data_IF_545391107203
#
_entry.id   IF_545391107203
#
_cell.length_a   1.000
_cell.length_b   1.000
_cell.length_c   1.000
_cell.angle_alpha   90.00
_cell.angle_beta   90.00
_cell.angle_gamma   90.00
#
_symmetry.space_group_name_H-M   'P 1'
#
loop_
_entity.id
_entity.type
_entity.pdbx_description
1 polymer ?
#
# COMPACT_ATOMS: atom_id res chain seq x y z
N UNK A 1 -5.18 -16.93 -7.23
CA UNK A 1 -4.14 -17.47 -6.35
C UNK A 1 -4.83 -18.02 -5.62
N UNK A 2 -4.50 -19.43 -5.37
CA UNK A 2 -5.55 -20.72 -4.30
C UNK A 2 -4.64 -19.87 -2.32
N UNK A 3 -5.55 -19.66 -2.24
CA UNK A 3 -5.20 -18.84 -1.13
C UNK A 3 -4.42 -20.12 0.53
N UNK A 4 -4.12 -21.18 -0.01
CA UNK A 4 -3.14 -22.15 0.10
C UNK A 4 -1.85 -22.04 1.18
N UNK A 5 -1.04 -21.61 0.31
CA UNK A 5 0.36 -20.93 0.52
C UNK A 5 0.46 -20.05 1.78
N UNK A 6 -0.41 -19.08 2.39
CA UNK A 6 -0.16 -18.26 3.62
C UNK A 6 0.11 -19.02 4.59
N UNK A 7 0.96 -18.19 5.51
CA UNK A 7 1.31 -18.30 6.75
C UNK A 7 0.40 -17.45 7.52
N UNK A 8 -0.53 -18.03 8.12
CA UNK A 8 -1.24 -16.58 9.29
C UNK A 8 -1.03 -17.14 10.72
N UNK A 9 -0.22 -15.98 10.82
CA UNK A 9 -0.18 -15.28 12.63
C UNK A 9 -1.07 -14.78 13.14
N UNK A 10 -1.67 -15.41 14.23
CA UNK A 10 -2.70 -14.46 15.48
C UNK A 10 -2.00 -13.93 16.84
N UNK A 11 -2.51 -12.50 16.68
CA UNK A 11 -1.86 -11.32 17.29
C UNK A 11 -2.71 -11.37 18.70
N UNK A 12 -2.50 -11.17 19.65
CA UNK A 12 -3.48 -10.77 21.06
C UNK A 12 -3.96 -9.44 20.64
N UNK A 13 -5.13 -9.21 21.06
CA UNK A 13 -6.41 -8.04 21.07
C UNK A 13 -5.87 -6.86 21.44
N UNK A 14 -5.12 -6.56 20.99
CA UNK A 14 -4.36 -4.20 21.04
C UNK A 14 -3.90 -3.65 19.65
N UNK A 15 -4.36 -4.18 18.23
CA UNK A 15 -4.10 -3.50 17.86
C UNK A 15 -4.55 -4.20 16.34
N UNK A 16 -5.48 -3.48 15.50
CA UNK A 16 -6.51 -4.06 14.11
C UNK A 16 -5.95 -3.02 12.81
N UNK A 17 -4.68 -3.85 12.66
CA UNK A 17 -4.30 -3.64 11.28
C UNK A 17 -3.67 -4.98 10.91
N UNK A 18 -3.54 -5.04 9.32
CA UNK A 18 -3.23 -6.06 8.80
C UNK A 18 -1.78 -5.92 8.02
N UNK A 19 -0.79 -6.17 8.93
CA UNK A 19 0.47 -6.25 8.33
C UNK A 19 0.76 -7.15 6.76
N UNK A 20 1.22 -6.45 5.85
CA UNK A 20 1.04 -7.18 4.12
C UNK A 20 2.48 -6.94 3.98
N UNK A 21 3.09 -8.13 3.48
CA UNK A 21 4.94 -8.24 3.23
C UNK A 21 4.66 -8.37 1.71
N UNK A 22 5.42 -7.82 0.90
CA UNK A 22 5.44 -8.29 -0.78
C UNK A 22 6.96 -8.64 -0.72
N UNK A 23 6.66 -9.44 -1.67
CA UNK A 23 8.23 -10.20 -2.19
C UNK A 23 9.35 -9.67 -2.94
N UNK A 24 9.97 -9.39 -3.17
CA UNK A 24 11.06 -8.51 -3.56
C UNK A 24 11.83 -9.09 -4.71
N UNK A 25 11.11 -9.31 -6.32
CA UNK A 25 11.45 -9.64 -7.42
C UNK A 25 11.31 -8.54 -8.39
N UNK A 26 12.06 -7.43 -8.82
CA UNK A 26 11.98 -6.38 -9.77
C UNK A 26 13.46 -6.18 -10.15
N UNK A 27 13.57 -7.10 -10.99
CA UNK A 27 14.92 -7.02 -11.92
C UNK A 27 14.92 -5.48 -12.10
N UNK A 28 15.82 -4.52 -12.29
CA UNK A 28 16.19 -3.37 -12.97
C UNK A 28 16.40 -3.56 -14.55
N UNK A 29 15.41 -3.74 -15.21
CA UNK A 29 15.35 -3.33 -16.75
C UNK A 29 16.62 -1.98 -17.33
N UNK A 30 17.85 -2.54 -17.76
CA UNK A 30 18.42 -1.37 -18.34
C UNK A 30 17.47 -0.14 -19.13
N UNK A 31 17.99 1.23 -18.96
CA UNK A 31 17.37 1.98 -19.86
C UNK A 31 17.21 1.81 -20.98
N UNK A 32 16.73 1.69 -22.16
CA UNK A 32 16.63 1.25 -23.34
C UNK A 32 15.51 2.28 -23.71
N UNK A 33 16.04 3.09 -24.78
CA UNK A 33 15.55 3.88 -25.28
C UNK A 33 13.95 3.21 -26.17
N UNK A 34 12.73 3.00 -24.88
CA UNK A 34 11.76 2.51 -25.80
C UNK A 34 10.47 3.85 -25.59
N UNK A 35 10.58 4.09 -26.98
CA UNK A 35 9.02 5.23 -27.32
C UNK A 35 7.74 4.35 -27.49
N UNK A 36 7.11 4.35 -26.39
CA UNK A 36 6.16 3.87 -26.64
C UNK A 36 5.04 3.81 -27.52
N UNK A 37 4.46 3.43 -28.43
CA UNK A 37 3.28 3.89 -29.21
C UNK A 37 2.59 5.01 -29.05
N UNK A 38 2.51 6.18 -29.65
CA UNK A 38 1.27 7.28 -29.32
C UNK A 38 -0.28 6.84 -28.81
N UNK A 39 -0.34 6.92 -27.44
CA UNK A 39 -1.77 6.83 -27.03
C UNK A 39 -2.08 5.33 -26.96
N UNK A 40 -1.72 4.60 -26.06
CA UNK A 40 -2.20 3.13 -25.59
C UNK A 40 -1.51 3.25 -24.46
N UNK A 41 -1.49 3.96 -23.26
CA UNK A 41 -0.58 4.36 -21.88
C UNK A 41 -2.44 4.56 -21.27
N UNK A 42 -2.36 4.01 -19.88
CA UNK A 42 -3.52 4.23 -19.15
C UNK A 42 -3.44 5.56 -18.44
N UNK A 43 -4.36 6.12 -18.62
CA UNK A 43 -5.07 7.73 -18.08
C UNK A 43 -4.12 7.84 -16.66
N UNK A 44 -3.71 7.20 -16.09
CA UNK A 44 -2.96 7.21 -15.12
C UNK A 44 -1.40 7.31 -15.48
N UNK A 45 -0.71 6.72 -15.91
CA UNK A 45 0.42 6.86 -16.21
C UNK A 45 0.88 7.18 -17.36
N UNK A 46 1.15 8.47 -17.71
CA UNK A 46 1.03 9.13 -19.48
C UNK A 46 2.57 8.37 -20.01
N UNK A 47 3.82 8.20 -19.48
CA UNK A 47 4.21 8.01 -20.30
C UNK A 47 4.65 6.14 -20.38
N UNK A 48 4.19 5.64 -19.62
CA UNK A 48 3.84 3.67 -19.61
C UNK A 48 5.10 3.07 -18.59
N UNK A 49 5.86 3.82 -17.94
CA UNK A 49 6.96 3.33 -17.13
C UNK A 49 6.72 2.56 -16.29
N UNK A 50 4.97 2.58 -15.74
CA UNK A 50 4.53 2.12 -14.18
C UNK A 50 4.86 2.68 -13.31
N UNK A 51 4.81 3.71 -13.19
CA UNK A 51 5.08 4.79 -11.85
C UNK A 51 4.04 5.64 -12.02
N UNK A 52 2.95 6.18 -11.09
CA UNK A 52 2.11 6.93 -11.52
C UNK A 52 2.17 8.31 -12.00
N UNK A 53 1.64 8.91 -12.60
CA UNK A 53 1.24 10.67 -12.29
C UNK A 53 0.94 11.20 -11.04
N UNK A 54 0.24 10.51 -10.44
CA UNK A 54 -0.15 10.46 -8.73
C UNK A 54 1.45 10.88 -8.36
N UNK A 55 2.00 9.72 -8.40
CA UNK A 55 3.78 9.32 -7.79
C UNK A 55 4.12 10.63 -8.51
N UNK A 56 4.29 10.97 -9.73
CA UNK A 56 5.52 11.87 -9.91
C UNK A 56 5.43 13.04 -10.22
N UNK A 57 3.32 13.33 -10.00
CA UNK A 57 3.51 14.54 -9.19
C UNK A 57 3.21 14.99 -8.07
N UNK A 58 3.90 14.34 -6.52
CA UNK A 58 3.43 14.73 -5.87
C UNK A 58 4.82 15.09 -4.98
N UNK A 59 4.41 16.21 -4.49
CA UNK A 59 5.48 17.35 -4.01
C UNK A 59 6.61 16.64 -3.06
N UNK A 60 5.86 15.55 -2.56
CA UNK A 60 7.07 14.62 -1.43
C UNK A 60 8.27 14.27 -2.62
N UNK A 61 7.94 13.60 -3.07
CA UNK A 61 8.75 13.01 -4.17
C UNK A 61 9.75 13.88 -5.12
N UNK A 62 9.48 15.16 -5.25
CA UNK A 62 10.27 16.21 -6.05
C UNK A 62 11.78 15.89 -5.82
N UNK A 63 12.47 14.84 -5.16
CA UNK A 63 13.66 14.77 -4.72
C UNK A 63 13.94 13.74 -6.04
N UNK A 64 13.23 13.29 -6.42
CA UNK A 64 13.85 12.29 -7.28
C UNK A 64 13.40 12.58 -9.19
N UNK A 65 12.45 13.75 -9.27
CA UNK A 65 13.13 14.39 -10.42
C UNK A 65 12.24 13.74 -11.51
N UNK A 66 11.26 13.40 -11.65
CA UNK A 66 10.06 12.36 -12.51
C UNK A 66 9.81 13.40 -13.33
N UNK A 67 9.51 13.20 -14.76
CA UNK A 67 8.81 13.40 -15.86
C UNK A 67 7.82 12.80 -16.75
N UNK A 68 6.16 13.29 -16.40
CA UNK A 68 5.41 12.37 -17.07
C UNK A 68 5.07 12.52 -18.36
N UNK A 69 6.15 13.32 -18.98
CA UNK A 69 5.95 12.92 -20.52
C UNK A 69 7.38 12.12 -20.72
N UNK A 70 8.92 11.09 -19.42
CA UNK A 70 9.67 10.31 -20.04
C UNK A 70 9.88 9.41 -19.17
N UNK A 71 10.16 8.45 -19.87
CA UNK A 71 10.31 6.85 -19.19
C UNK A 71 11.10 6.89 -18.05
N UNK A 72 11.01 6.77 -16.62
CA UNK A 72 11.42 7.06 -15.55
C UNK A 72 11.84 5.18 -15.01
N UNK A 73 13.18 5.56 -14.21
CA UNK A 73 13.34 3.96 -13.96
C UNK A 73 13.27 3.84 -12.37
N UNK A 74 12.13 2.81 -11.34
CA UNK A 74 11.91 2.55 -10.30
C UNK A 74 13.46 2.64 -9.33
N UNK A 75 13.23 3.94 -8.50
CA UNK A 75 14.75 3.88 -7.75
C UNK A 75 15.11 3.19 -6.76
N UNK A 76 13.47 2.80 -6.12
CA UNK A 76 13.58 2.13 -4.99
C UNK A 76 13.73 0.93 -4.76
N UNK A 77 14.69 1.47 -3.77
CA UNK A 77 15.21 -0.42 -2.88
C UNK A 77 14.83 -0.73 -1.86
N UNK A 78 14.06 -1.78 -1.10
CA UNK A 78 14.15 -2.33 0.38
C UNK A 78 15.41 -2.79 0.56
N UNK A 79 15.88 -2.41 1.94
CA UNK A 79 16.85 -3.11 2.36
C UNK A 79 16.66 -4.01 3.66
N UNK A 80 17.47 -4.69 4.34
CA UNK A 80 17.28 -5.99 5.64
C UNK A 80 16.35 -6.23 5.41
N UNK A 81 15.48 -6.34 7.01
CA UNK A 81 14.51 -7.07 7.52
C UNK A 81 13.12 -6.44 7.65
N UNK A 82 11.99 -6.69 7.98
CA UNK A 82 10.53 -5.68 7.73
C UNK A 82 11.08 -5.07 8.96
N UNK A 83 11.97 -5.87 10.11
CA UNK A 83 11.64 -5.12 11.76
C UNK A 83 12.91 -4.92 11.89
N UNK A 84 14.31 -4.80 11.32
CA UNK A 84 15.54 -4.68 10.70
C UNK A 84 16.42 -3.99 9.51
N UNK A 85 15.56 -2.83 8.73
CA UNK A 85 15.62 -2.54 7.42
C UNK A 85 15.92 -1.17 7.33
N UNK A 86 15.44 -0.82 5.89
CA UNK A 86 15.78 0.65 5.32
C UNK A 86 15.07 0.73 4.00
N UNK A 87 14.81 1.70 3.56
CA UNK A 87 14.68 1.94 2.17
C UNK A 87 15.36 2.94 1.10
N UNK A 88 15.95 2.16 0.42
CA UNK A 88 16.92 3.68 -0.67
C UNK A 88 16.25 4.10 -1.69
N UNK A 89 15.81 5.65 -1.88
CA UNK A 89 14.83 6.43 -2.55
C UNK A 89 13.42 5.94 -2.24
N UNK A 90 12.78 6.15 -1.32
CA UNK A 90 11.55 5.59 -0.99
C UNK A 90 10.59 6.25 -1.87
N UNK A 91 9.14 6.10 -2.28
CA UNK A 91 8.09 6.80 -2.44
C UNK A 91 6.88 7.18 -1.66
N UNK A 92 6.77 8.65 -1.50
CA UNK A 92 5.10 8.57 -0.60
C UNK A 92 4.05 8.67 -1.75
N UNK A 93 3.47 8.02 -0.86
CA UNK A 93 1.94 7.54 -1.07
C UNK A 93 0.84 8.80 -1.22
N UNK A 94 0.86 9.22 -2.40
CA UNK A 94 -0.25 10.11 -2.57
C UNK A 94 -1.44 10.08 -1.37
N UNK A 95 -1.59 11.12 -0.94
CA UNK A 95 -2.59 11.17 0.18
C UNK A 95 -4.47 10.39 -0.29
N UNK A 96 -4.81 10.83 -1.10
CA UNK A 96 -6.07 10.65 -1.49
C UNK A 96 -5.94 10.50 -2.77
N UNK A 97 -6.62 9.14 -3.49
CA UNK A 97 -7.03 9.41 -4.56
C UNK A 97 -8.19 8.18 -4.83
N UNK A 98 -8.53 8.08 -6.00
CA UNK A 98 -9.86 7.45 -6.80
C UNK A 98 -9.84 5.61 -5.98
N UNK A 99 -10.23 5.52 -4.75
CA UNK A 99 -10.65 4.91 -3.76
C UNK A 99 -9.85 3.90 -3.13
N UNK A 100 -8.86 5.05 -2.68
CA UNK A 100 -8.40 4.82 -1.46
C UNK A 100 -7.87 6.10 -0.85
N UNK A 101 -7.35 6.14 0.51
CA UNK A 101 -6.72 7.26 0.95
C UNK A 101 -6.11 6.78 2.08
N UNK A 102 -4.96 7.90 2.40
CA UNK A 102 -4.26 7.69 3.37
C UNK A 102 -4.49 7.90 4.35
N UNK A 103 -4.58 7.73 5.90
CA UNK A 103 -5.35 7.95 7.48
C UNK A 103 -4.07 8.33 7.92
N UNK A 104 -4.48 9.57 7.93
CA UNK A 104 -3.37 10.20 9.29
C UNK A 104 -3.44 10.14 10.30
N UNK A 105 -4.27 9.56 11.34
CA UNK A 105 -4.92 9.08 12.71
C UNK A 105 -3.97 9.90 13.22
N UNK A 106 -3.04 9.89 14.26
CA UNK A 106 -2.02 11.13 15.24
C UNK A 106 -1.11 11.41 14.50
N UNK A 107 -0.65 11.30 13.56
CA UNK A 107 0.89 10.80 12.53
C UNK A 107 1.05 12.47 11.65
N UNK A 108 1.73 12.82 11.53
CA UNK A 108 1.91 14.13 10.92
C UNK A 108 2.01 13.75 8.97
N UNK A 109 1.62 14.65 8.79
CA UNK A 109 1.56 14.32 6.84
C UNK A 109 3.20 13.92 6.58
N UNK A 110 3.21 12.56 5.60
CA UNK A 110 3.99 11.92 4.70
C UNK A 110 5.56 11.70 5.92
N UNK A 111 4.82 10.90 7.03
CA UNK A 111 5.32 10.84 7.98
C UNK A 111 5.76 8.94 8.28
N UNK A 112 5.01 8.36 7.38
CA UNK A 112 4.79 7.13 7.55
C UNK A 112 4.15 6.40 6.55
N UNK A 113 3.64 6.62 5.45
CA UNK A 113 3.63 6.50 4.14
C UNK A 113 4.61 6.19 2.96
N UNK A 114 5.60 5.94 3.32
CA UNK A 114 6.78 5.58 2.67
C UNK A 114 6.92 4.40 2.16
N UNK A 115 7.22 3.75 0.92
CA UNK A 115 7.14 2.90 0.69
C UNK A 115 7.95 2.28 -0.78
N UNK A 116 8.75 1.13 -1.04
CA UNK A 116 9.10 1.03 -2.56
C UNK A 116 7.97 1.07 -3.29
N UNK A 117 8.48 0.97 -4.72
CA UNK A 117 7.08 1.67 -5.75
C UNK A 117 6.19 0.33 -5.80
N UNK A 118 6.82 -0.87 -5.73
CA UNK A 118 5.88 -1.88 -5.68
C UNK A 118 4.59 -1.74 -4.99
N UNK A 119 5.16 -1.60 -3.40
CA UNK A 119 4.09 -1.37 -2.46
C UNK A 119 3.07 -0.11 -2.78
N UNK A 120 3.40 0.97 -3.25
CA UNK A 120 2.93 2.08 -3.79
C UNK A 120 1.59 1.86 -4.87
N UNK A 121 2.43 1.32 -6.10
CA UNK A 121 1.69 0.64 -7.10
C UNK A 121 0.76 -0.45 -6.38
N UNK A 122 0.54 -1.09 -6.18
CA UNK A 122 -0.18 -2.34 -5.54
C UNK A 122 -1.54 -1.66 -4.66
N UNK A 123 -1.17 -0.04 -3.48
CA UNK A 123 -2.11 0.51 -3.24
C UNK A 123 -2.85 0.81 -3.90
N UNK A 124 -2.32 2.18 -5.02
CA UNK A 124 -2.95 2.42 -6.22
C UNK A 124 -3.96 1.66 -7.08
N UNK A 125 -3.24 0.33 -7.46
CA UNK A 125 -4.15 -0.18 -8.47
C UNK A 125 -4.95 -0.78 -7.68
N UNK A 126 -5.23 -1.16 -6.46
CA UNK A 126 -6.38 -1.66 -5.91
C UNK A 126 -7.01 -0.74 -5.48
N UNK A 127 -6.66 0.71 -5.46
CA UNK A 127 -7.56 1.83 -5.31
C UNK A 127 -8.56 2.12 -6.39
N UNK A 128 -8.23 1.82 -7.67
CA UNK A 128 -8.49 2.15 -8.85
C UNK A 128 -9.27 0.77 -9.19
N UNK A 129 -9.04 -0.55 -8.90
CA UNK A 129 -9.88 -1.63 -8.88
C UNK A 129 -11.44 -1.47 -7.82
N UNK A 130 -11.19 -1.13 -6.61
CA UNK A 130 -11.94 -0.48 -5.73
C UNK A 130 -13.30 0.07 -6.21
N UNK A 131 -12.38 1.40 -6.75
CA UNK A 131 -13.21 2.68 -7.28
C UNK A 131 -14.18 1.79 -8.74
N UNK A 132 -13.61 1.02 -9.31
CA UNK A 132 -14.03 1.11 -10.81
C UNK A 132 -15.14 -0.28 -10.55
N UNK A 133 -15.15 -0.87 -9.64
CA UNK A 133 -16.01 -1.61 -8.73
C UNK A 133 -17.65 -1.47 -8.55
N UNK A 134 -17.54 0.46 -8.75
CA UNK A 134 -18.64 0.78 -8.37
C UNK A 134 -19.03 0.96 -6.54
N UNK A 135 -17.97 0.18 -5.56
CA UNK A 135 -18.56 0.20 -4.45
C UNK A 135 -18.74 1.60 -3.79
N UNK A 136 -19.99 2.02 -3.65
CA UNK A 136 -19.84 2.94 -2.66
C UNK A 136 -18.91 2.98 -1.30
N UNK A 137 -18.84 4.25 -0.68
CA UNK A 137 -17.89 4.07 0.73
C UNK A 137 -17.85 3.11 1.73
N UNK A 138 -16.91 2.38 2.02
CA UNK A 138 -16.12 3.28 2.46
C UNK A 138 -14.92 3.27 1.43
N UNK A 139 -14.00 4.09 1.32
CA UNK A 139 -12.51 3.92 0.52
C UNK A 139 -11.81 2.82 1.08
N UNK A 140 -10.55 2.61 0.27
CA UNK A 140 -9.23 1.82 0.96
C UNK A 140 -8.49 2.64 2.34
N UNK A 141 -9.00 2.16 3.60
CA UNK A 141 -8.05 3.56 4.52
C UNK A 141 -6.63 2.30 4.65
N UNK A 142 -5.59 3.43 4.09
CA UNK A 142 -4.63 2.84 3.92
C UNK A 142 -3.86 3.40 5.58
N UNK A 143 -3.01 2.92 6.38
CA UNK A 143 -2.37 3.13 6.99
C UNK A 143 -0.78 3.18 7.17
N UNK A 144 0.15 3.35 7.88
CA UNK A 144 1.51 2.82 8.11
C UNK A 144 2.28 1.94 7.16
N UNK A 145 3.29 2.78 6.24
CA UNK A 145 4.00 2.06 5.38
C UNK A 145 5.23 1.96 6.22
N UNK A 146 5.74 2.65 5.89
CA UNK A 146 7.22 3.06 6.78
C UNK A 146 7.34 4.40 6.66
N UNK A 147 8.01 4.75 7.88
CA UNK A 147 8.43 6.10 8.52
C UNK A 147 9.71 6.75 7.32
N UNK A 148 9.53 8.27 6.81
CA UNK A 148 10.38 9.02 6.37
C UNK A 148 10.19 10.14 6.61
N UNK A 149 11.25 10.67 5.25
CA UNK A 149 11.26 12.48 5.76
C UNK A 149 11.96 12.53 4.25
N UNK A 150 11.23 13.12 3.55
CA UNK A 150 11.42 13.84 2.23
C UNK A 150 12.51 14.73 2.21
N UNK A 151 13.19 15.72 3.11
CA UNK A 151 13.97 16.77 3.57
C UNK A 151 15.22 16.05 3.85
N UNK A 152 15.29 14.97 4.51
CA UNK A 152 16.61 14.10 5.03
C UNK A 152 16.81 13.17 4.18
N UNK A 153 16.24 12.66 3.16
CA UNK A 153 15.86 11.69 2.84
C UNK A 153 16.41 10.25 3.25
N UNK A 154 15.76 10.55 4.33
CA UNK A 154 15.96 9.16 5.63
C UNK A 154 14.68 8.19 5.59
N UNK A 155 14.31 7.23 5.18
CA UNK A 155 13.60 6.13 5.13
C UNK A 155 13.68 4.96 5.70
N UNK A 156 12.41 5.03 6.19
CA UNK A 156 12.31 3.05 6.82
C UNK A 156 13.05 3.39 8.25
N UNK A 157 13.72 2.23 9.04
CA UNK A 157 14.46 1.86 10.22
C UNK A 157 13.35 1.77 11.31
N UNK A 158 14.11 1.65 12.60
CA UNK A 158 13.41 1.49 13.73
C UNK A 158 12.36 2.63 14.28
N UNK A 159 11.18 2.59 14.32
CA UNK A 159 10.19 2.43 14.64
C UNK A 159 9.20 2.58 15.70
N UNK A 160 7.84 3.01 16.58
CA UNK A 160 7.32 2.72 17.28
C UNK A 160 6.44 1.31 17.55
N UNK A 161 6.76 1.18 15.93
CA UNK A 161 6.57 -0.16 15.20
C UNK A 161 7.37 -1.12 15.13
N UNK A 162 7.18 -2.58 15.09
CA UNK A 162 8.37 -3.28 15.46
C UNK A 162 8.70 -3.79 13.63
N UNK A 163 7.80 -3.69 13.00
CA UNK A 163 7.98 -3.92 11.34
C UNK A 163 7.76 -2.98 10.57
N UNK A 164 7.24 -2.68 9.79
CA UNK A 164 7.51 -1.44 8.68
C UNK A 164 8.86 -0.38 8.81
N UNK A 165 9.59 -1.48 8.38
CA UNK A 165 11.17 -0.45 8.52
C UNK A 165 12.07 -0.70 6.89
N UNK A 166 11.02 -0.99 5.82
CA UNK A 166 11.78 -1.25 4.65
C UNK A 166 10.96 -1.34 3.60
N UNK A 167 9.68 -0.72 3.60
CA UNK A 167 8.79 -0.36 2.50
C UNK A 167 8.50 -1.60 1.84
N UNK A 168 8.09 -2.73 2.84
CA UNK A 168 7.30 -3.48 2.40
C UNK A 168 6.47 -4.03 2.91
N UNK A 169 5.84 -3.33 3.81
CA UNK A 169 5.09 -3.86 4.83
C UNK A 169 3.49 -2.51 4.87
N UNK A 170 2.13 -3.06 4.99
CA UNK A 170 1.32 -1.81 4.97
C UNK A 170 0.20 -1.78 5.96
N UNK A 171 -0.45 -1.42 6.77
CA UNK A 171 -1.41 -1.77 7.50
C UNK A 171 -3.14 -1.32 6.84
N UNK A 172 -3.82 -1.60 6.90
CA UNK A 172 -5.30 -1.06 5.94
C UNK A 172 -6.40 -1.52 7.02
N UNK A 173 -7.32 -0.58 7.02
CA UNK A 173 -8.34 -0.88 8.38
C UNK A 173 -9.60 -1.89 7.48
N UNK A 174 -9.76 -2.38 8.63
CA UNK A 174 -11.14 -3.64 8.44
C UNK A 174 -12.34 -2.46 7.75
N UNK A 175 -13.13 -2.99 6.69
CA UNK A 175 -14.24 -2.18 6.07
C UNK A 175 -15.74 -2.23 7.09
N UNK A 176 -16.36 -1.06 6.83
CA UNK A 176 -17.29 -1.21 8.03
C UNK A 176 -18.83 -0.84 6.92
N UNK A 177 -19.43 -1.78 7.31
CA UNK A 177 -20.98 -1.89 7.32
C UNK A 177 -21.95 -0.13 7.51
N UNK A 178 -21.41 0.90 8.11
CA UNK A 178 -21.83 2.09 8.16
C UNK A 178 -21.44 3.40 7.01
N UNK A 179 -19.74 2.32 6.52
CA UNK A 179 -19.23 3.34 5.05
C UNK A 179 -18.41 4.44 5.72
N UNK A 180 -18.15 4.38 7.05
CA UNK A 180 -17.03 4.91 7.56
C UNK A 180 -15.91 5.07 7.81
N UNK A 181 -15.17 5.77 7.56
CA UNK A 181 -13.61 5.98 7.29
C UNK A 181 -13.03 5.83 8.80
N UNK A 182 -13.69 6.00 9.75
CA UNK A 182 -12.83 6.30 11.04
C UNK A 182 -12.46 4.44 11.85
N UNK A 183 -11.59 4.51 12.69
CA UNK A 183 -11.12 3.53 13.31
C UNK A 183 -12.38 2.92 13.90
N UNK A 184 -12.34 0.84 13.63
CA UNK A 184 -13.25 0.19 14.04
C UNK A 184 -12.45 -1.02 14.87
N UNK A 185 -13.05 -0.91 15.90
CA UNK A 185 -12.87 -1.93 17.02
C UNK A 185 -13.60 -2.94 16.90
N UNK A 186 -13.39 -4.62 16.21
CA UNK A 186 -14.39 -5.46 15.95
C UNK A 186 -14.59 -5.99 17.69
N UNK A 187 -13.70 -5.99 18.51
CA UNK A 187 -14.16 -6.72 19.27
C UNK A 187 -15.50 -5.74 20.35
N UNK A 188 -15.33 -4.15 20.17
CA UNK A 188 -16.64 -3.09 21.21
C UNK A 188 -17.75 -3.48 20.32
N UNK A 189 -17.62 -3.34 18.33
CA UNK A 189 -19.06 -2.81 17.69
C UNK A 189 -18.81 -4.04 16.60
N UNK A 190 -19.04 -4.92 16.94
CA UNK A 190 -18.97 -6.29 15.96
C UNK A 190 -19.97 -5.74 14.66
N UNK A 191 -21.06 -5.16 15.20
CA UNK A 191 -22.36 -5.06 14.40
C UNK A 191 -22.07 -4.32 13.54
N UNK A 192 -20.85 -3.31 13.43
CA UNK A 192 -20.31 -2.23 12.16
C UNK A 192 -19.24 -3.23 11.79
N UNK A 193 -18.84 -4.29 11.46
CA UNK A 193 -17.69 -4.51 10.98
C UNK A 193 -18.26 -5.32 9.89
N UNK A 194 -17.92 -4.69 8.62
CA UNK A 194 -18.13 -5.44 6.85
C UNK A 194 -17.43 -6.69 6.68
N UNK A 195 -17.67 -7.91 7.38
CA UNK A 195 -16.64 -9.31 6.87
C UNK A 195 -16.72 -9.55 5.63
N UNK A 196 -17.70 -9.01 4.59
CA UNK A 196 -17.99 -9.54 3.28
C UNK A 196 -16.76 -7.84 2.92
N UNK A 197 -17.23 -6.83 2.84
CA UNK A 197 -16.44 -6.10 2.33
C UNK A 197 -15.04 -6.29 2.94
N UNK A 198 -14.74 -6.09 3.85
CA UNK A 198 -13.62 -6.77 3.93
C UNK A 198 -12.41 -8.50 3.92
N UNK A 199 -13.36 -9.37 3.08
CA UNK A 199 -13.09 -10.00 1.89
C UNK A 199 -12.47 -9.92 0.53
N UNK A 200 -13.60 -8.70 0.59
CA UNK A 200 -13.95 -8.51 -0.85
C UNK A 200 -12.45 -7.25 -1.12
N UNK A 201 -12.35 -6.43 -0.28
CA UNK A 201 -10.90 -5.76 0.51
C UNK A 201 -9.68 -6.11 -0.40
N UNK A 202 -9.70 -7.65 0.74
CA UNK A 202 -8.19 -8.73 0.61
C UNK A 202 -8.40 -9.22 -0.67
N UNK A 203 -9.09 -10.06 -1.38
CA UNK A 203 -9.41 -9.83 -2.42
C UNK A 203 -8.35 -8.81 -3.95
N UNK A 204 -9.16 -7.46 -3.83
CA UNK A 204 -8.51 -6.53 -4.46
C UNK A 204 -7.13 -6.03 -4.34
N UNK A 205 -6.75 -6.36 -2.98
CA UNK A 205 -4.90 -6.34 -2.60
C UNK A 205 -4.50 -7.50 -3.26
N UNK A 206 -5.15 -8.92 -2.97
CA UNK A 206 -4.08 -9.71 -3.69
C UNK A 206 -4.15 -9.79 -5.46
N UNK A 207 -5.40 -9.53 -6.14
CA UNK A 207 -5.13 -9.27 -7.39
C UNK A 207 -4.07 -8.16 -8.22
N UNK A 208 -3.46 -7.11 -7.16
CA UNK A 208 -2.58 -6.15 -7.43
C UNK A 208 -0.99 -6.44 -6.43
N UNK A 209 -1.07 -7.56 -6.00
CA UNK A 209 -0.10 -7.55 -5.37
C UNK A 209 0.48 -8.68 -4.71
N UNK A 210 1.85 -8.98 -4.93
CA UNK A 210 2.05 -10.45 -3.89
C UNK A 210 2.65 -10.39 -2.69
N UNK A 211 1.61 -10.95 -1.98
CA UNK A 211 1.99 -10.93 -0.40
C UNK A 211 2.44 -11.87 0.00
N UNK A 212 3.10 -12.08 1.32
CA UNK A 212 3.89 -13.37 1.58
C UNK A 212 2.96 -13.39 2.95
N UNK A 213 2.80 -12.70 3.87
CA UNK A 213 1.93 -12.85 5.27
C UNK A 213 1.18 -11.76 5.04
N UNK A 214 -0.09 -12.14 5.72
CA UNK A 214 -1.59 -11.51 6.58
C UNK A 214 -1.39 -11.38 8.02
N UNK A 215 -1.33 -10.49 8.71
CA UNK A 215 -1.52 -10.52 10.02
C UNK A 215 -3.00 -10.38 10.48
N UNK A 216 -3.72 -10.87 10.82
CA UNK A 216 -5.73 -10.61 10.92
C UNK A 216 -6.08 -10.59 12.19
N UNK A 217 -6.68 -10.12 13.11
CA UNK A 217 -7.56 -10.13 13.91
C UNK A 217 -8.06 -11.66 14.25
N UNK A 218 -8.10 -12.53 15.51
CA UNK A 218 -8.45 -13.95 15.63
C UNK A 218 -10.37 -13.35 15.53
N UNK A 219 -11.07 -12.08 15.91
CA UNK A 219 -12.42 -11.99 15.92
C UNK A 219 -12.82 -11.61 14.41
N UNK A 220 -11.94 -11.24 13.02
CA UNK A 220 -12.29 -11.16 12.08
C UNK A 220 -12.99 -11.79 11.25
N UNK A 221 -13.56 -13.24 11.62
CA UNK A 221 -14.26 -13.95 11.24
C UNK A 221 -14.41 -14.35 9.70
N UNK A 222 -13.02 -13.63 9.25
CA UNK A 222 -13.06 -14.21 8.16
C UNK A 222 -11.97 -15.85 7.98
N UNK A 223 -13.02 -16.84 6.94
CA UNK A 223 -12.16 -17.94 6.33
C UNK A 223 -11.70 -18.03 5.66
N UNK A 224 -10.24 -18.33 5.91
CA UNK A 224 -9.48 -18.62 4.84
C UNK A 224 -9.50 -19.82 4.44
N UNK A 225 -10.15 -20.72 5.05
CA UNK A 225 -10.44 -21.96 3.88
C UNK A 225 -11.44 -22.12 3.02
N UNK A 226 -9.61 -22.42 1.83
CA UNK A 226 -10.23 -22.86 0.23
C UNK A 226 -8.96 -23.35 0.09
#
# INVERSE_FOLDING_TARGET
>A
MNLKDFLLEVVAPLMVCFCLFIGSQSQCLPPGTYEPPENTNPAWDTDGDGISNAVELNDANDFHNFDTALVDTDPSIARGLPSDGWIDCAMNLVDTCPGYCHYLSLDNLDTDDWGVLAMINMIEGSGRDWYAAGEPPPLINVGDISKGNASTQQFGGPWDHRWHQNGLDLDVRYCRKDGGNSRLNIVDTPNNYDTSGTARLMNTLFDNGDFMLIVVSPYCGLDFEG
#
